data_IF_253348489688
#
_entry.id   IF_253348489688
#
_cell.length_a   1.000
_cell.length_b   1.000
_cell.length_c   1.000
_cell.angle_alpha   90.00
_cell.angle_beta   90.00
_cell.angle_gamma   90.00
#
_symmetry.space_group_name_H-M   'P 1'
#
loop_
_entity.id
_entity.type
_entity.pdbx_description
1 polymer ?
#
# COMPACT_ATOMS: atom_id res chain seq x y z
N UNK A 1 13.22 4.89 -4.91
CA UNK A 1 13.89 4.19 -3.96
C UNK A 1 14.86 2.45 -4.87
N UNK A 2 15.70 2.73 -5.46
CA UNK A 2 16.44 1.48 -5.69
C UNK A 2 16.68 0.23 -4.67
N UNK A 3 15.23 -0.02 -4.42
CA UNK A 3 15.32 -0.97 -3.34
C UNK A 3 13.73 -2.03 -3.57
N UNK A 4 13.87 -3.63 -3.49
CA UNK A 4 12.78 -4.31 -3.59
C UNK A 4 11.86 -4.09 -2.46
N UNK A 5 10.85 -4.49 -3.08
CA UNK A 5 9.36 -4.57 -1.96
C UNK A 5 10.10 -4.64 -0.87
N UNK A 6 10.02 -6.18 -1.10
CA UNK A 6 10.29 -7.41 0.29
C UNK A 6 11.51 -7.92 -0.16
N UNK A 7 12.23 -8.85 0.66
CA UNK A 7 13.46 -9.89 0.30
C UNK A 7 12.67 -11.26 0.89
N UNK A 8 12.46 -12.15 -0.36
CA UNK A 8 11.65 -13.21 0.48
C UNK A 8 12.40 -14.05 1.16
N UNK A 9 13.55 -14.35 0.55
CA UNK A 9 14.32 -15.08 1.42
C UNK A 9 14.84 -14.52 2.34
N UNK A 10 14.35 -15.69 3.77
CA UNK A 10 14.40 -15.07 5.26
C UNK A 10 15.98 -14.91 5.58
N UNK A 11 16.74 -15.65 5.30
CA UNK A 11 18.34 -15.77 5.39
C UNK A 11 18.95 -14.41 4.99
N UNK A 12 18.54 -14.79 3.78
CA UNK A 12 18.99 -13.43 2.67
C UNK A 12 18.73 -11.54 3.28
N UNK A 13 17.59 -11.82 4.11
CA UNK A 13 17.12 -10.59 4.44
C UNK A 13 16.95 -10.04 5.81
N UNK A 14 17.43 -10.81 6.75
CA UNK A 14 18.26 -11.07 7.99
C UNK A 14 19.72 -10.30 7.48
N UNK A 15 20.60 -11.26 7.07
CA UNK A 15 21.75 -10.21 6.58
C UNK A 15 21.52 -9.31 5.94
N UNK A 16 21.08 -9.10 5.47
CA UNK A 16 20.72 -7.42 4.56
C UNK A 16 20.63 -6.73 5.59
N UNK A 17 19.31 -7.11 6.54
CA UNK A 17 18.69 -5.85 7.45
C UNK A 17 20.08 -5.66 8.41
N UNK A 18 20.64 -6.51 8.72
CA UNK A 18 21.73 -6.66 9.84
C UNK A 18 23.19 -5.17 8.88
N UNK A 19 23.15 -5.59 7.99
CA UNK A 19 24.27 -4.82 6.85
C UNK A 19 23.65 -3.66 6.98
N UNK A 20 22.40 -3.40 6.39
CA UNK A 20 21.79 -1.73 6.52
C UNK A 20 21.51 -1.59 6.97
N UNK A 21 21.33 -1.52 8.48
CA UNK A 21 20.30 -1.54 9.45
C UNK A 21 18.94 -1.24 9.13
N UNK A 22 18.49 -1.98 9.26
CA UNK A 22 17.06 -1.80 8.68
C UNK A 22 17.32 -1.26 7.74
N UNK A 23 17.60 -1.05 6.41
CA UNK A 23 17.60 -0.28 4.90
C UNK A 23 17.60 -1.31 3.91
N UNK A 24 17.41 -2.30 4.10
CA UNK A 24 17.24 -3.30 3.56
C UNK A 24 16.18 -4.05 2.05
N UNK A 25 15.08 -3.19 2.55
CA UNK A 25 13.84 -3.46 1.58
C UNK A 25 13.03 -2.11 1.71
N UNK A 26 11.65 -2.22 1.09
CA UNK A 26 10.96 -0.93 1.03
C UNK A 26 10.31 -0.76 2.15
N UNK A 27 9.68 -2.11 2.60
CA UNK A 27 9.07 -2.14 3.55
C UNK A 27 9.65 -1.81 5.19
N UNK A 28 10.88 -2.47 5.63
CA UNK A 28 11.91 -2.16 6.22
C UNK A 28 12.34 -0.24 6.48
N UNK A 29 12.50 -0.03 5.64
CA UNK A 29 12.73 1.30 5.34
C UNK A 29 11.39 2.30 5.89
N UNK A 30 10.17 1.93 5.58
CA UNK A 30 9.00 2.42 5.90
C UNK A 30 8.87 2.46 7.21
N UNK A 31 8.84 1.17 7.30
CA UNK A 31 8.96 0.64 8.72
C UNK A 31 7.98 -0.77 8.86
N UNK A 32 7.89 -1.72 9.88
CA UNK A 32 6.95 -2.92 9.50
C UNK A 32 5.63 -2.87 9.60
N UNK A 33 4.15 -3.43 8.94
CA UNK A 33 3.22 -3.27 9.26
C UNK A 33 3.11 -3.73 11.14
N UNK A 34 2.04 -3.07 12.16
CA UNK A 34 2.51 -3.10 13.65
C UNK A 34 0.84 -3.47 13.92
N UNK A 35 0.48 -4.60 14.75
CA UNK A 35 -0.40 -5.15 15.46
C UNK A 35 -0.10 -5.03 16.64
N UNK A 36 -0.75 -4.31 17.65
CA UNK A 36 -0.98 -4.12 19.18
C UNK A 36 0.88 -3.92 19.67
N UNK A 37 1.37 -2.95 18.81
CA UNK A 37 2.52 -2.35 18.88
C UNK A 37 4.09 -3.56 18.87
N UNK A 38 3.51 -4.65 18.51
CA UNK A 38 4.28 -5.58 17.81
C UNK A 38 4.40 -5.26 16.33
N UNK A 39 5.60 -5.29 15.75
CA UNK A 39 6.02 -5.27 14.26
C UNK A 39 5.68 -7.12 13.45
N UNK A 40 5.04 -6.67 12.21
CA UNK A 40 5.28 -8.48 11.65
C UNK A 40 5.86 -8.06 10.14
N UNK A 41 6.09 -8.95 10.09
CA UNK A 41 7.13 -9.45 8.60
C UNK A 41 5.91 -9.39 7.30
N UNK A 42 6.26 -9.75 6.30
CA UNK A 42 5.29 -9.84 4.96
C UNK A 42 5.30 -11.34 5.40
N UNK A 43 3.78 -12.17 5.17
CA UNK A 43 3.79 -13.46 4.94
C UNK A 43 3.59 -14.40 3.92
N UNK A 44 4.42 -15.26 3.83
CA UNK A 44 4.13 -16.09 2.23
C UNK A 44 2.92 -15.92 1.69
N UNK A 45 1.58 -15.86 2.29
CA UNK A 45 0.29 -15.81 1.17
C UNK A 45 0.45 -14.63 0.48
N UNK A 46 0.86 -13.61 1.19
CA UNK A 46 1.34 -12.08 0.31
C UNK A 46 2.27 -12.34 -0.39
N UNK A 47 3.39 -12.77 -0.99
CA UNK A 47 4.02 -13.33 -1.73
C UNK A 47 3.42 -13.87 -3.11
N UNK A 48 2.77 -14.78 -3.17
CA UNK A 48 1.46 -15.50 -4.06
C UNK A 48 0.45 -14.04 -4.86
N UNK A 49 -0.18 -13.30 -3.85
CA UNK A 49 -0.37 -11.70 -4.70
C UNK A 49 0.74 -10.98 -5.26
N UNK A 50 1.42 -11.06 -4.26
CA UNK A 50 2.21 -9.86 -4.64
C UNK A 50 2.97 -10.68 -6.36
N UNK A 51 3.00 -11.75 -6.30
CA UNK A 51 3.27 -12.06 -7.68
C UNK A 51 2.53 -12.25 -8.52
N UNK A 52 1.05 -12.24 -7.95
CA UNK A 52 -0.07 -12.80 -8.87
C UNK A 52 -0.21 -10.65 -9.85
N UNK A 53 -0.17 -9.81 -8.78
CA UNK A 53 -0.56 -8.88 -9.32
C UNK A 53 0.84 -7.88 -10.04
N UNK A 54 2.00 -8.09 -9.62
CA UNK A 54 2.93 -8.27 -10.93
C UNK A 54 2.85 -8.81 -12.54
N UNK A 55 2.63 -10.14 -12.60
CA UNK A 55 2.26 -11.06 -13.67
C UNK A 55 0.94 -10.31 -14.38
N UNK A 56 -0.39 -10.04 -13.51
CA UNK A 56 -1.43 -9.87 -14.37
C UNK A 56 -2.04 -8.39 -14.09
N UNK A 57 -2.49 -7.88 -15.12
CA UNK A 57 -2.98 -6.94 -15.24
C UNK A 57 -4.15 -6.38 -14.08
N UNK A 58 -4.99 -7.89 -14.33
CA UNK A 58 -6.06 -7.71 -13.44
C UNK A 58 -6.25 -9.02 -12.43
N UNK A 59 -6.46 -8.83 -11.18
CA UNK A 59 -6.06 -10.04 -10.60
C UNK A 59 -7.72 -9.81 -9.45
N UNK A 60 -8.19 -10.65 -9.07
CA UNK A 60 -9.26 -10.93 -8.07
C UNK A 60 -9.15 -11.93 -7.01
N UNK A 61 -8.74 -11.45 -5.63
CA UNK A 61 -8.58 -11.98 -4.83
C UNK A 61 -9.73 -12.19 -3.20
N UNK A 62 -10.07 -13.25 -3.73
CA UNK A 62 -10.80 -13.97 -2.29
C UNK A 62 -10.62 -14.48 -1.39
N UNK A 63 -10.67 -13.39 -0.10
CA UNK A 63 -10.14 -13.77 1.14
C UNK A 63 -10.80 -13.51 2.17
N UNK A 64 -10.13 -14.33 3.45
CA UNK A 64 -10.67 -14.21 5.08
C UNK A 64 -10.77 -12.40 5.51
N UNK A 65 -11.69 -12.23 6.43
CA UNK A 65 -11.64 -10.96 7.17
C UNK A 65 -10.10 -10.88 8.08
N UNK A 66 -9.41 -10.19 8.73
CA UNK A 66 -8.77 -9.87 9.46
C UNK A 66 -7.45 -9.92 8.99
N UNK A 67 -7.21 -10.60 7.52
CA UNK A 67 -5.90 -11.41 7.45
C UNK A 67 -4.68 -10.01 7.25
N UNK A 68 -5.04 -9.13 7.49
CA UNK A 68 -3.74 -7.56 6.83
C UNK A 68 -3.55 -7.54 5.30
N UNK A 69 -4.98 -8.03 4.62
CA UNK A 69 -4.62 -7.71 3.11
C UNK A 69 -4.52 -6.31 2.68
N UNK A 70 -5.59 -5.61 3.39
CA UNK A 70 -5.81 -4.19 2.83
C UNK A 70 -4.15 -3.15 3.17
N UNK A 71 -3.61 -3.93 4.53
CA UNK A 71 -2.01 -3.03 4.77
C UNK A 71 -1.33 -3.48 3.36
N UNK A 72 -1.03 -4.71 3.54
CA UNK A 72 -0.02 -5.33 2.21
C UNK A 72 -0.40 -4.16 1.14
N UNK A 73 -1.65 -4.31 0.64
CA UNK A 73 -1.89 -3.21 -0.70
C UNK A 73 -1.25 -2.00 -0.60
N UNK A 74 -1.31 -1.24 0.40
CA UNK A 74 -1.11 -0.08 0.65
C UNK A 74 0.36 0.42 0.47
N UNK A 75 0.76 -0.94 1.33
CA UNK A 75 2.47 -0.87 1.10
C UNK A 75 3.27 -1.16 -0.09
N UNK A 76 2.37 -1.89 -0.55
CA UNK A 76 3.10 -2.21 -2.48
C UNK A 76 2.84 -0.96 -2.98
N UNK A 77 1.33 -0.56 -3.12
CA UNK A 77 1.19 0.98 -3.73
C UNK A 77 2.52 1.78 -3.50
N UNK A 78 2.40 2.09 -2.35
CA UNK A 78 3.23 3.19 -1.60
C UNK A 78 4.97 2.85 -2.16
N UNK A 79 5.49 1.52 -2.71
CA UNK A 79 6.64 1.29 -3.20
C UNK A 79 6.13 1.61 -4.38
N UNK A 80 5.37 1.27 -5.24
CA UNK A 80 5.17 1.68 -7.05
C UNK A 80 5.57 2.95 -6.73
N UNK A 81 4.97 3.65 -6.57
CA UNK A 81 4.94 5.31 -6.17
C UNK A 81 5.98 5.75 -6.03
N UNK A 82 6.69 5.27 -5.26
CA UNK A 82 7.95 5.82 -4.46
C UNK A 82 9.33 5.30 -5.60
N UNK A 83 9.17 4.26 -6.08
CA UNK A 83 10.56 3.23 -6.26
C UNK A 83 10.33 3.15 -8.12
N UNK A 84 9.17 3.32 -8.62
CA UNK A 84 9.14 3.51 -10.09
C UNK A 84 8.63 4.92 -10.71
N UNK A 85 8.40 5.49 -11.95
CA UNK A 85 8.09 6.43 -12.66
C UNK A 85 6.90 5.84 -13.23
N UNK A 86 6.18 4.66 -13.55
CA UNK A 86 5.27 4.27 -13.97
C UNK A 86 4.01 4.60 -13.42
N UNK A 87 4.03 5.21 -12.38
CA UNK A 87 2.33 5.91 -11.81
C UNK A 87 2.73 7.16 -12.03
N UNK A 88 3.86 7.69 -12.33
CA UNK A 88 3.59 9.60 -12.54
C UNK A 88 2.93 9.71 -13.29
N UNK A 89 1.77 11.06 -12.96
CA UNK A 89 0.50 11.53 -13.09
C UNK A 89 -0.22 10.61 -13.72
N UNK A 90 -0.27 9.36 -12.99
CA UNK A 90 -1.57 8.17 -12.74
C UNK A 90 -2.38 8.44 -11.92
N UNK A 91 -3.60 8.51 -11.72
CA UNK A 91 -4.21 8.25 -10.67
C UNK A 91 -4.51 7.24 -9.80
N UNK A 92 -4.24 6.66 -9.11
CA UNK A 92 -4.89 4.99 -8.36
C UNK A 92 -5.93 5.17 -7.61
N UNK A 93 -7.09 4.91 -8.16
CA UNK A 93 -8.37 4.92 -7.30
C UNK A 93 -8.49 3.59 -6.41
N UNK A 94 -9.05 4.06 -5.00
CA UNK A 94 -9.20 3.07 -4.23
C UNK A 94 -10.41 2.67 -3.81
N UNK A 95 -11.56 2.25 -4.31
CA UNK A 95 -12.73 2.33 -4.12
C UNK A 95 -12.94 0.50 -3.05
N UNK A 96 -13.28 1.45 -1.69
CA UNK A 96 -13.73 1.01 -0.24
C UNK A 96 -15.19 0.29 -0.44
N UNK A 97 -15.68 -0.40 0.10
CA UNK A 97 -17.55 -1.13 -0.15
C UNK A 97 -18.09 0.13 0.39
N UNK A 98 -19.58 0.13 0.21
CA UNK A 98 -20.35 0.85 0.66
C UNK A 98 -20.77 1.96 2.00
N UNK A 99 -19.17 1.52 2.87
CA UNK A 99 -18.67 2.27 4.01
C UNK A 99 -18.31 3.10 4.13
N UNK A 100 -18.21 4.54 4.13
CA UNK A 100 -17.28 5.72 4.46
C UNK A 100 -16.31 5.36 5.26
N UNK A 101 -16.70 5.37 6.05
CA UNK A 101 -16.10 5.01 7.43
C UNK A 101 -14.72 4.25 7.14
N UNK A 102 -15.02 3.15 6.01
CA UNK A 102 -13.81 2.24 6.03
C UNK A 102 -12.83 2.70 4.70
N UNK A 103 -13.50 3.77 3.97
CA UNK A 103 -12.37 4.89 3.33
C UNK A 103 -11.90 5.42 4.18
N UNK A 104 -12.18 6.49 4.90
CA UNK A 104 -11.62 7.40 5.87
C UNK A 104 -10.71 6.49 6.78
N UNK A 105 -11.22 5.58 7.20
CA UNK A 105 -9.42 4.63 7.66
C UNK A 105 -8.84 4.36 7.34
N UNK A 106 -9.04 3.88 5.71
CA UNK A 106 -7.64 3.35 4.65
C UNK A 106 -6.99 4.78 4.55
N UNK A 107 -7.72 5.79 4.32
CA UNK A 107 -6.79 7.47 4.16
C UNK A 107 -5.85 7.41 5.48
N UNK A 108 -6.46 7.42 6.63
CA UNK A 108 -5.29 7.51 8.04
C UNK A 108 -4.61 6.74 8.19
N UNK A 109 -4.64 5.37 7.56
CA UNK A 109 -3.49 4.54 7.50
C UNK A 109 -3.02 4.74 6.75
N UNK A 110 -3.06 4.95 4.87
CA UNK A 110 -2.13 5.42 4.59
C UNK A 110 -1.43 6.10 4.85
N UNK A 111 -1.59 7.85 5.64
CA UNK A 111 -0.87 8.67 5.83
C UNK A 111 0.07 8.33 6.85
N UNK A 112 -0.58 7.68 7.87
CA UNK A 112 0.07 7.26 9.57
C UNK A 112 1.28 6.44 9.00
N UNK A 113 1.46 5.83 7.77
CA UNK A 113 2.48 4.72 7.27
C UNK A 113 3.88 5.28 7.96
N UNK A 114 3.65 7.12 7.48
CA UNK A 114 5.42 7.64 7.34
C UNK A 114 5.27 8.00 8.70
N UNK A 115 4.20 8.41 9.43
CA UNK A 115 4.66 9.11 10.22
C UNK A 115 5.70 8.31 11.64
N UNK A 116 6.02 7.21 11.57
CA UNK A 116 6.93 6.69 12.56
C UNK A 116 8.36 6.93 11.85
N UNK A 117 8.72 6.75 10.44
CA UNK A 117 9.96 6.71 9.91
C UNK A 117 10.28 7.66 9.59
N UNK A 118 9.37 8.54 9.03
CA UNK A 118 9.58 10.11 8.12
C UNK A 118 8.22 11.40 9.09
N UNK A 119 8.40 11.17 10.03
CA UNK A 119 7.84 12.51 10.98
C UNK A 119 7.62 13.59 10.25
N UNK A 120 8.80 14.14 9.43
CA UNK A 120 8.90 15.26 8.42
C UNK A 120 8.18 15.47 7.38
N UNK A 121 7.55 14.18 6.85
CA UNK A 121 7.16 14.54 5.71
C UNK A 121 5.61 14.85 5.73
N UNK A 122 5.54 16.06 5.16
CA UNK A 122 4.34 16.81 5.32
C UNK A 122 3.37 16.13 3.89
N UNK A 123 2.13 15.22 3.72
CA UNK A 123 1.36 14.33 2.79
C UNK A 123 0.42 15.56 2.55
N UNK A 124 0.98 16.64 1.87
CA UNK A 124 -0.03 17.64 1.66
C UNK A 124 -1.14 17.12 1.04
N UNK A 125 -2.54 17.18 0.47
CA UNK A 125 -3.32 16.73 -0.61
C UNK A 125 -3.77 17.77 -1.68
N UNK A 126 -3.67 18.13 -2.66
CA UNK A 126 -3.75 19.10 -3.75
C UNK A 126 -5.14 18.79 -4.13
N UNK A 127 -5.62 18.07 -4.07
CA UNK A 127 -6.78 17.62 -4.53
C UNK A 127 -7.86 17.76 -3.66
N UNK A 128 -8.61 19.60 -3.56
CA UNK A 128 -9.64 19.39 -2.54
C UNK A 128 -11.12 18.17 -3.12
N UNK A 129 -11.45 18.28 -2.20
CA UNK A 129 -12.98 17.51 -2.03
C UNK A 129 -13.47 18.37 -2.64
N UNK A 130 -13.81 18.06 -4.11
CA UNK A 130 -14.53 18.42 -4.74
C UNK A 130 -15.92 17.04 -4.96
N UNK A 131 -17.10 17.72 -4.53
CA UNK A 131 -18.32 16.75 -4.76
C UNK A 131 -18.54 16.10 -5.83
N UNK A 132 -18.45 16.79 -6.87
CA UNK A 132 -18.66 16.43 -8.50
C UNK A 132 -17.97 15.15 -8.98
N UNK A 133 -16.76 14.43 -8.41
CA UNK A 133 -16.69 13.40 -8.47
C UNK A 133 -17.57 12.06 -8.43
N UNK A 134 -18.16 12.08 -7.73
CA UNK A 134 -19.08 11.32 -6.91
C UNK A 134 -20.18 11.23 -7.81
N UNK A 135 -20.79 12.78 -8.55
CA UNK A 135 -22.11 12.67 -9.18
C UNK A 135 -21.44 12.37 -10.76
N UNK A 136 -20.26 12.36 -11.27
CA UNK A 136 -20.00 12.19 -12.44
C UNK A 136 -20.17 11.23 -12.84
N UNK A 137 -19.28 10.07 -11.63
CA UNK A 137 -19.44 8.98 -11.55
C UNK A 137 -20.61 7.69 -12.05
N UNK A 138 -21.61 8.40 -11.57
CA UNK A 138 -22.81 7.33 -11.47
C UNK A 138 -23.72 8.13 -12.54
N UNK A 139 -23.33 9.00 -13.39
CA UNK A 139 -24.09 9.38 -14.62
C UNK A 139 -23.51 8.69 -15.90
N UNK A 140 -21.84 8.52 -16.06
CA UNK A 140 -21.69 7.63 -16.76
C UNK A 140 -22.60 6.23 -17.18
N UNK A 141 -22.86 5.51 -15.38
CA UNK A 141 -23.87 4.57 -15.79
C UNK A 141 -25.08 4.54 -15.90
N UNK A 142 -25.63 5.25 -16.74
CA UNK A 142 -27.08 5.22 -17.00
C UNK A 142 -27.23 5.72 -18.35
N UNK A 143 -26.74 4.36 -18.95
CA UNK A 143 -26.67 4.50 -20.69
C UNK A 143 -28.30 3.68 -20.46
N UNK A 144 -29.43 3.96 -20.58
CA UNK A 144 -30.84 3.89 -21.50
C UNK A 144 -31.46 5.10 -21.91
#
# INVERSE_FOLDING_TARGET
MNKPFWIWDEKEHSEQFIKTNGKCCHVDILGRPQKNGIDFPIFDYQKLIFDAIEQNMNVWILKSRGIGLSTFLIYYLTWKILSSNELQHRTILIVSGTREIHANYLKEKMAGLFERNFPLLNLSTKYTDDPQIYTDTLLSYNCN
#
